data_IF_998761023213
#
_entry.id   IF_998761023213
#
_cell.length_a   1.000
_cell.length_b   1.000
_cell.length_c   1.000
_cell.angle_alpha   90.00
_cell.angle_beta   90.00
_cell.angle_gamma   90.00
#
_symmetry.space_group_name_H-M   'P 1'
#
loop_
_entity.id
_entity.type
_entity.pdbx_description
1 polymer ?
#
# COMPACT_ATOMS: atom_id res chain seq x y z
N UNK A 1 12.00 -7.67 3.22
CA UNK A 1 11.14 -7.27 4.41
C UNK A 1 10.00 -7.44 4.24
N UNK A 2 9.04 -7.68 5.38
CA UNK A 2 7.84 -6.45 5.08
C UNK A 2 7.74 -6.25 6.87
N UNK A 3 7.52 -5.08 6.82
CA UNK A 3 6.73 -4.52 8.21
C UNK A 3 5.66 -5.05 8.70
N UNK A 4 5.75 -5.71 9.94
CA UNK A 4 4.98 -6.28 10.42
C UNK A 4 4.11 -5.25 11.66
N UNK A 5 2.63 -5.75 11.91
CA UNK A 5 2.68 -5.28 12.95
C UNK A 5 1.49 -6.16 13.85
N UNK A 6 1.95 -6.41 15.69
CA UNK A 6 1.40 -7.08 16.34
C UNK A 6 0.01 -7.48 15.85
N UNK A 7 -0.26 -8.71 16.06
CA UNK A 7 -1.67 -8.85 15.60
C UNK A 7 -2.44 -9.05 14.43
N UNK A 8 -1.67 -8.77 13.62
CA UNK A 8 -1.91 -8.51 12.08
C UNK A 8 -1.67 -10.24 11.11
N UNK A 9 -1.29 -10.96 12.25
CA UNK A 9 -0.52 -11.97 11.36
C UNK A 9 -1.46 -12.66 10.05
N UNK A 10 -2.79 -13.39 10.28
CA UNK A 10 -3.80 -13.50 8.75
C UNK A 10 -3.54 -12.89 7.93
N UNK A 11 -3.89 -11.13 8.16
CA UNK A 11 -4.06 -10.16 6.92
C UNK A 11 -2.49 -9.74 6.23
N UNK A 12 -1.87 -10.17 7.27
CA UNK A 12 0.16 -10.16 6.73
C UNK A 12 0.13 -10.83 5.52
N UNK A 13 -0.50 -12.12 5.87
CA UNK A 13 -0.29 -13.46 5.12
C UNK A 13 -1.04 -13.42 4.16
N UNK A 14 -2.41 -12.95 4.17
CA UNK A 14 -3.35 -12.75 3.20
C UNK A 14 -2.23 -11.74 2.02
N UNK A 15 -1.81 -10.61 2.67
CA UNK A 15 -1.28 -9.62 1.52
C UNK A 15 -0.20 -10.20 0.80
N UNK A 16 0.95 -11.01 1.53
CA UNK A 16 2.01 -11.45 0.84
C UNK A 16 1.62 -12.54 -0.04
N UNK A 17 0.53 -13.46 0.32
CA UNK A 17 -0.89 -14.14 -0.96
C UNK A 17 -1.01 -13.56 -1.86
N UNK A 18 -1.13 -12.46 -1.89
CA UNK A 18 -1.93 -11.71 -2.79
C UNK A 18 -0.66 -11.13 -3.64
N UNK A 19 0.02 -10.94 -3.38
CA UNK A 19 1.54 -10.11 -4.32
C UNK A 19 1.99 -10.88 -4.89
N UNK A 20 2.04 -12.36 -3.91
CA UNK A 20 2.68 -13.68 -5.04
C UNK A 20 1.90 -13.97 -5.63
N UNK A 21 0.37 -13.83 -5.88
CA UNK A 21 -0.82 -14.40 -6.95
C UNK A 21 -0.62 -13.64 -8.34
N UNK A 22 -0.25 -12.62 -7.90
CA UNK A 22 -0.18 -11.22 -8.90
C UNK A 22 0.85 -11.92 -9.63
N UNK A 23 2.18 -12.29 -9.29
CA UNK A 23 3.35 -12.72 -10.29
C UNK A 23 2.95 -13.75 -10.77
N UNK A 24 2.20 -14.89 -10.30
CA UNK A 24 2.18 -15.75 -10.39
C UNK A 24 1.20 -15.70 -12.13
N UNK A 25 -0.39 -15.10 -11.89
CA UNK A 25 -1.23 -14.44 -12.48
C UNK A 25 -0.10 -13.66 -14.18
N UNK A 26 0.34 -12.80 -13.93
CA UNK A 26 0.95 -11.84 -14.35
C UNK A 26 2.13 -12.93 -15.48
N UNK A 27 2.74 -13.73 -14.94
CA UNK A 27 3.77 -15.12 -15.91
C UNK A 27 2.81 -15.66 -16.98
N UNK A 28 1.91 -15.97 -15.89
CA UNK A 28 0.74 -17.40 -17.03
C UNK A 28 0.15 -16.15 -17.73
N UNK A 29 -0.41 -14.68 -17.74
CA UNK A 29 -1.16 -14.33 -18.79
C UNK A 29 -0.36 -12.97 -19.70
N UNK A 30 0.95 -13.07 -19.14
CA UNK A 30 1.49 -12.49 -19.96
C UNK A 30 1.90 -12.13 -21.27
N UNK A 31 1.67 -13.15 -22.42
CA UNK A 31 1.73 -13.68 -23.41
C UNK A 31 0.40 -13.58 -23.78
N UNK A 32 -0.87 -13.42 -23.11
CA UNK A 32 -2.18 -12.78 -23.92
C UNK A 32 -2.48 -11.39 -24.18
N UNK A 33 -1.49 -10.60 -23.43
CA UNK A 33 -1.71 -8.78 -23.75
C UNK A 33 -2.26 -8.52 -22.10
N UNK A 34 -2.32 -9.32 -21.13
CA UNK A 34 -2.72 -9.11 -19.93
C UNK A 34 -1.69 -8.80 -18.75
N UNK A 35 -2.01 -7.88 -17.93
CA UNK A 35 -1.19 -7.23 -17.41
C UNK A 35 -1.66 -7.73 -16.00
N UNK A 36 -1.43 -7.82 -14.95
CA UNK A 36 -1.80 -8.04 -13.92
C UNK A 36 -0.81 -7.35 -12.70
N UNK A 37 -1.03 -6.37 -12.00
CA UNK A 37 -0.44 -5.84 -10.60
C UNK A 37 -1.29 -5.54 -9.49
N UNK A 38 -0.78 -4.78 -8.54
CA UNK A 38 -1.43 -5.21 -7.42
C UNK A 38 -0.96 -3.63 -6.46
N UNK A 39 -2.53 -3.22 -5.84
CA UNK A 39 -1.88 -1.92 -5.11
C UNK A 39 -1.57 -2.74 -3.65
N UNK A 40 -0.79 -1.76 -3.09
CA UNK A 40 -0.71 -1.51 -1.43
C UNK A 40 -0.78 -0.74 -0.73
N UNK A 41 -1.76 -0.34 -0.47
CA UNK A 41 -1.86 1.16 0.40
C UNK A 41 -1.62 0.70 1.18
N UNK A 42 -1.02 2.44 2.30
CA UNK A 42 -0.96 2.45 3.30
C UNK A 42 -2.05 3.10 3.88
N UNK A 43 -2.31 3.53 5.43
CA UNK A 43 -3.24 4.14 5.95
C UNK A 43 -3.97 5.54 5.05
N UNK A 44 -4.81 5.15 4.63
CA UNK A 44 -6.13 5.67 3.87
C UNK A 44 -7.19 6.42 4.68
N UNK A 45 -7.81 7.75 4.27
CA UNK A 45 -9.03 8.24 5.47
C UNK A 45 -10.16 8.29 4.84
N UNK A 46 -10.87 6.89 5.14
CA UNK A 46 -12.24 6.28 4.48
C UNK A 46 -13.04 6.18 5.61
N UNK A 47 -14.27 5.80 5.20
CA UNK A 47 -15.29 5.61 6.45
C UNK A 47 -14.91 4.06 6.83
N UNK A 48 -13.93 3.52 6.37
CA UNK A 48 -13.69 2.22 7.11
C UNK A 48 -12.76 2.39 8.07
N UNK A 49 -12.00 3.40 8.33
CA UNK A 49 -11.37 4.01 9.45
C UNK A 49 -12.13 5.17 10.41
N UNK A 50 -12.89 5.34 10.03
CA UNK A 50 -13.52 6.29 11.03
C UNK A 50 -13.32 6.13 12.51
N UNK A 51 -13.24 4.39 12.87
CA UNK A 51 -12.71 4.24 14.31
C UNK A 51 -11.92 4.95 14.69
N UNK A 52 -10.91 4.38 13.95
CA UNK A 52 -9.28 5.34 14.51
C UNK A 52 -9.80 6.52 14.42
N UNK A 53 -10.03 7.28 13.41
CA UNK A 53 -10.11 8.26 13.23
C UNK A 53 -10.88 9.29 14.81
N UNK A 54 -11.85 8.37 15.10
CA UNK A 54 -12.35 8.73 16.88
C UNK A 54 -11.10 9.01 17.44
N UNK A 55 -10.20 8.39 17.42
CA UNK A 55 -9.05 7.96 18.69
C UNK A 55 -7.88 8.69 17.94
N UNK A 56 -7.43 10.21 18.29
CA UNK A 56 -6.31 10.59 18.04
C UNK A 56 -5.05 10.58 18.25
N UNK A 57 -4.91 9.69 19.35
CA UNK A 57 -4.00 9.07 19.52
C UNK A 57 -3.60 8.10 18.73
N UNK A 58 -4.40 6.86 18.75
CA UNK A 58 -4.45 5.99 17.51
C UNK A 58 -4.06 6.70 15.91
N UNK A 59 -4.90 7.80 15.56
CA UNK A 59 -4.10 8.21 14.01
C UNK A 59 -3.71 9.01 13.83
N UNK A 60 -2.85 9.47 15.22
CA UNK A 60 -1.48 10.09 14.72
C UNK A 60 -0.50 9.45 14.81
N UNK A 61 -0.71 7.68 15.79
CA UNK A 61 0.34 6.85 15.70
C UNK A 61 0.64 6.56 14.40
N UNK A 62 -0.43 6.22 13.54
CA UNK A 62 -0.70 6.00 12.03
C UNK A 62 0.19 6.86 11.14
N UNK A 63 -0.23 7.78 11.69
CA UNK A 63 -0.08 9.07 10.84
C UNK A 63 1.99 9.69 10.57
N UNK A 64 2.25 9.37 11.83
CA UNK A 64 3.62 9.30 12.53
C UNK A 64 4.33 8.39 12.01
N UNK A 65 3.87 7.52 11.49
CA UNK A 65 4.15 6.16 10.80
C UNK A 65 4.69 5.92 9.40
N UNK A 66 3.62 6.83 8.57
CA UNK A 66 4.25 7.57 7.34
C UNK A 66 5.42 8.09 7.29
N UNK A 67 6.32 8.41 6.05
CA UNK A 67 7.19 9.60 5.83
C UNK A 67 6.73 10.83 6.04
N UNK A 68 5.59 10.04 5.04
CA UNK A 68 5.12 12.10 5.10
C UNK A 68 4.54 12.14 5.56
N UNK A 69 3.84 12.01 7.14
CA UNK A 69 3.86 12.38 8.39
C UNK A 69 2.04 12.49 8.41
N UNK A 70 1.13 11.93 7.62
CA UNK A 70 -0.18 12.13 7.30
C UNK A 70 -0.54 11.06 6.59
N UNK A 71 -2.27 10.54 7.20
CA UNK A 71 -2.73 9.99 6.33
C UNK A 71 -2.87 10.60 4.56
N UNK A 72 -3.06 9.43 4.06
CA UNK A 72 -3.68 9.54 2.29
C UNK A 72 -5.20 10.00 2.55
N UNK A 73 -5.46 10.92 1.68
CA UNK A 73 -6.93 10.93 0.92
C UNK A 73 -6.95 10.48 -0.37
N UNK A 74 -8.22 9.80 -0.20
CA UNK A 74 -8.58 8.58 -1.02
C UNK A 74 -8.49 9.17 -2.67
N UNK A 75 -8.65 10.38 -2.49
CA UNK A 75 -8.40 11.12 -4.23
C UNK A 75 -7.05 10.93 -4.86
N UNK A 76 -5.98 10.19 -3.56
CA UNK A 76 -4.50 10.09 -4.11
C UNK A 76 -4.24 8.79 -4.54
N UNK A 77 -5.44 8.16 -4.49
CA UNK A 77 -5.29 6.83 -5.10
C UNK A 77 -5.70 6.62 -6.48
N UNK A 78 -6.28 7.62 -6.91
CA UNK A 78 -6.73 7.76 -8.77
C UNK A 78 -5.80 7.41 -9.57
N UNK A 79 -4.31 8.64 -8.93
CA UNK A 79 -3.22 8.90 -10.14
C UNK A 79 -2.74 7.14 -10.65
N UNK A 80 -2.29 6.38 -8.98
CA UNK A 80 -2.08 5.24 -9.35
C UNK A 80 -2.59 4.20 -9.95
N UNK A 81 -3.83 4.44 -9.86
CA UNK A 81 -4.82 3.24 -10.47
C UNK A 81 -5.19 3.49 -11.64
N UNK A 82 -4.78 5.14 -12.45
CA UNK A 82 -5.44 5.30 -13.47
C UNK A 82 -3.74 5.02 -14.27
N UNK A 83 -2.98 5.16 -13.66
CA UNK A 83 -1.26 4.82 -14.28
C UNK A 83 -1.31 3.42 -14.59
N UNK A 84 -1.73 2.12 -13.93
CA UNK A 84 -1.59 0.76 -13.73
C UNK A 84 -3.10 0.20 -14.78
N UNK A 85 -3.74 1.82 -14.97
CA UNK A 85 -4.96 0.99 -16.12
C UNK A 85 -4.92 1.34 -17.34
N UNK A 86 -4.10 2.15 -17.26
CA UNK A 86 -3.94 3.12 -18.63
C UNK A 86 -2.69 2.71 -19.44
N UNK A 87 -2.71 2.89 -21.02
CA UNK A 87 -1.34 3.07 -21.89
C UNK A 87 0.29 3.35 -21.10
N UNK A 88 0.08 4.24 -19.89
CA UNK A 88 1.15 4.35 -19.64
C UNK A 88 2.10 3.39 -18.88
N UNK A 89 0.99 2.16 -18.72
CA UNK A 89 2.01 1.24 -17.97
C UNK A 89 1.98 -0.21 -18.49
N UNK A 90 2.15 0.07 -20.06
CA UNK A 90 2.32 -0.98 -20.98
C UNK A 90 3.06 -2.29 -20.64
N UNK A 91 4.61 -1.60 -19.67
CA UNK A 91 5.55 -2.31 -19.89
C UNK A 91 5.48 -2.97 -18.28
N UNK A 92 4.31 -3.00 -17.81
CA UNK A 92 4.27 -2.61 -16.36
C UNK A 92 3.61 -4.03 -16.24
N UNK A 93 4.16 -4.96 -15.52
CA UNK A 93 2.97 -6.30 -14.79
C UNK A 93 4.14 -7.39 -13.69
N UNK A 94 3.18 -7.81 -13.04
CA UNK A 94 3.47 -8.38 -12.03
C UNK A 94 4.40 -7.89 -10.47
N UNK A 95 3.49 -6.56 -10.46
CA UNK A 95 4.43 -5.79 -9.68
C UNK A 95 3.23 -5.37 -8.43
N UNK A 96 3.69 -5.22 -7.14
CA UNK A 96 3.02 -4.11 -6.22
C UNK A 96 3.56 -2.76 -6.40
N UNK A 97 2.60 -1.62 -6.46
CA UNK A 97 2.66 -0.87 -6.34
C UNK A 97 2.85 0.06 -4.89
N UNK A 98 3.38 0.59 -4.13
CA UNK A 98 3.39 0.59 -2.52
C UNK A 98 2.73 2.35 -3.22
N UNK A 99 1.65 2.49 -2.30
CA UNK A 99 0.77 3.89 -1.93
C UNK A 99 0.67 4.09 -1.08
N UNK A 100 2.14 4.28 -0.21
CA UNK A 100 1.31 4.32 1.27
C UNK A 100 2.01 5.44 2.36
N UNK A 101 2.61 6.42 1.94
CA UNK A 101 2.99 7.96 2.13
C UNK A 101 4.46 7.45 2.89
N UNK A 102 5.16 5.89 2.56
CA UNK A 102 6.55 5.74 2.83
C UNK A 102 6.65 5.09 4.21
N UNK A 103 5.20 4.80 4.46
CA UNK A 103 5.00 3.59 5.67
C UNK A 103 5.76 2.60 5.56
N UNK A 104 6.48 1.78 4.74
CA UNK A 104 7.20 0.28 4.30
C UNK A 104 8.95 1.34 4.44
N UNK A 105 8.81 2.39 4.10
CA UNK A 105 10.26 2.80 3.92
C UNK A 105 10.95 3.73 5.00
N UNK A 106 10.10 4.13 6.26
CA UNK A 106 9.85 4.91 7.10
C UNK A 106 10.02 3.78 8.51
N UNK A 107 11.03 4.15 9.39
CA UNK A 107 11.02 3.37 10.72
C UNK A 107 10.12 3.92 11.60
N UNK A 108 9.71 5.19 11.68
CA UNK A 108 8.75 6.00 12.72
C UNK A 108 9.26 5.85 13.94
N UNK A 109 10.45 5.10 14.35
CA UNK A 109 10.06 4.73 15.66
C UNK A 109 11.11 6.06 16.55
N UNK A 110 12.40 6.18 15.72
CA UNK A 110 12.94 7.53 15.95
C UNK A 110 13.57 8.28 14.73
N UNK A 111 13.52 9.74 15.27
CA UNK A 111 13.76 10.71 14.18
C UNK A 111 14.96 11.78 14.71
N UNK A 112 16.16 11.12 14.36
CA UNK A 112 16.95 12.10 14.69
C UNK A 112 17.25 13.89 14.37
N UNK A 113 18.04 14.72 14.81
CA UNK A 113 17.55 15.50 14.22
C UNK A 113 18.72 15.95 13.18
N UNK A 114 18.43 16.60 12.13
CA UNK A 114 19.17 16.61 11.03
C UNK A 114 19.37 17.96 10.39
#
# INVERSE_FOLDING_TARGET
AEVVEPGQGLYAAAKAGVVQLTKTLASELGGSEVRVNTILPGPFDTPLTAQIKSDTEWWDAYANKTAVGRWGHLHEMAGPVLFLASDASTYVTGTPLLVDGGWMAHDGRFSPRV
#
